data_IF_806918950491
#
_entry.id   IF_806918950491
#
_cell.length_a   1.000
_cell.length_b   1.000
_cell.length_c   1.000
_cell.angle_alpha   90.00
_cell.angle_beta   90.00
_cell.angle_gamma   90.00
#
_symmetry.space_group_name_H-M   'P 1'
#
loop_
_entity.id
_entity.type
_entity.pdbx_description
1 polymer ?
#
# COMPACT_ATOMS: atom_id res chain seq x y z
N UNK A 1 -18.96 4.82 -13.27
CA UNK A 1 -17.61 3.11 -13.22
C UNK A 1 -18.43 2.74 -12.19
N UNK A 2 -18.00 1.35 -12.04
CA UNK A 2 -18.33 0.81 -10.43
C UNK A 2 -16.85 0.84 -10.27
N UNK A 3 -15.38 1.28 -9.95
CA UNK A 3 -14.36 1.27 -9.42
C UNK A 3 -13.66 2.37 -9.31
N UNK A 4 -13.30 2.98 -8.66
CA UNK A 4 -12.20 4.31 -8.46
C UNK A 4 -10.76 3.98 -9.34
N UNK A 5 -10.25 2.42 -8.71
CA UNK A 5 -9.55 1.99 -9.43
C UNK A 5 -9.22 0.86 -9.82
N UNK A 6 -8.16 0.12 -10.86
CA UNK A 6 -8.28 -1.23 -10.91
C UNK A 6 -6.31 -1.77 -11.15
N UNK A 7 -6.06 -2.27 -10.32
CA UNK A 7 -5.03 -3.27 -10.74
C UNK A 7 -4.79 -4.34 -11.31
N UNK A 8 -4.65 -4.19 -12.74
CA UNK A 8 -4.47 -5.35 -13.68
C UNK A 8 -3.44 -6.40 -13.79
N UNK A 9 -3.45 -7.40 -14.22
CA UNK A 9 -2.63 -8.34 -14.55
C UNK A 9 -1.62 -8.39 -13.61
N UNK A 10 -1.33 -8.22 -12.31
CA UNK A 10 -0.56 -8.88 -11.37
C UNK A 10 -0.51 -9.96 -10.99
N UNK A 11 0.87 -10.43 -10.41
CA UNK A 11 0.94 -11.62 -9.14
C UNK A 11 0.30 -10.50 -7.58
N UNK A 12 -0.78 -11.13 -7.28
CA UNK A 12 -1.40 -10.73 -5.98
C UNK A 12 -0.82 -11.74 -4.57
N UNK A 13 -0.01 -11.45 -4.17
CA UNK A 13 0.18 -11.99 -2.78
C UNK A 13 -0.54 -11.74 -1.25
N UNK A 14 -1.03 -12.31 -1.45
CA UNK A 14 -2.24 -12.25 0.20
C UNK A 14 -2.20 -13.34 0.84
N UNK A 15 -0.78 -13.13 1.94
CA UNK A 15 -1.00 -14.45 3.12
C UNK A 15 -2.34 -14.71 3.91
N UNK A 16 -2.98 -13.53 4.38
CA UNK A 16 -4.57 -13.58 5.14
C UNK A 16 -5.16 -14.17 4.71
N UNK A 17 -5.25 -13.61 3.01
CA UNK A 17 -6.29 -14.96 2.00
C UNK A 17 -5.75 -16.18 1.60
N UNK A 18 -4.37 -16.18 1.90
CA UNK A 18 -4.01 -17.28 1.55
C UNK A 18 -3.36 -17.44 -0.31
N UNK A 19 -3.96 -16.48 -1.00
CA UNK A 19 -3.83 -15.73 -1.99
C UNK A 19 -1.66 -15.76 -2.62
N UNK A 20 -1.75 -16.41 -3.90
CA UNK A 20 -0.36 -16.25 -4.41
C UNK A 20 -0.87 -16.53 -5.78
N UNK A 21 -1.52 -16.14 -6.39
CA UNK A 21 -1.68 -15.81 -8.02
C UNK A 21 -2.01 -14.76 -8.91
N UNK A 22 -1.56 -15.07 -9.87
CA UNK A 22 -2.54 -13.77 -11.08
C UNK A 22 -3.84 -13.66 -10.48
N UNK A 23 -4.04 -12.22 -10.11
CA UNK A 23 -5.48 -11.64 -9.33
C UNK A 23 -5.27 -10.07 -10.11
N UNK A 24 -6.25 -9.45 -10.35
CA UNK A 24 -7.04 -8.39 -10.82
C UNK A 24 -7.47 -7.96 -9.32
N UNK A 25 -7.24 -6.46 -8.70
CA UNK A 25 -7.65 -6.04 -7.28
C UNK A 25 -7.99 -4.80 -7.81
N UNK A 26 -9.29 -4.42 -7.60
CA UNK A 26 -10.63 -3.42 -7.78
C UNK A 26 -10.62 -2.55 -6.37
N UNK A 27 -10.70 -1.25 -6.50
CA UNK A 27 -10.65 -0.34 -5.02
C UNK A 27 -11.59 0.50 -5.60
N UNK A 28 -12.43 0.72 -4.49
CA UNK A 28 -13.44 1.77 -4.69
C UNK A 28 -14.09 2.28 -3.14
N UNK A 29 -14.06 3.71 -3.22
CA UNK A 29 -14.20 4.39 -1.85
C UNK A 29 -13.18 4.07 -0.78
N UNK A 30 -11.95 4.15 -1.33
CA UNK A 30 -10.42 3.58 -0.61
C UNK A 30 -10.78 2.25 0.10
N UNK A 31 -11.31 1.43 -0.36
CA UNK A 31 -11.63 -0.05 0.31
C UNK A 31 -11.26 -0.85 -1.11
N UNK A 32 -10.80 -2.22 -0.49
CA UNK A 32 -10.91 -2.82 -1.80
C UNK A 32 -12.55 -3.94 -1.74
N UNK A 33 -12.58 -3.31 -3.20
CA UNK A 33 -14.33 -3.74 -3.44
C UNK A 33 -14.31 -5.07 -4.48
N UNK A 34 -13.22 -5.49 -5.06
CA UNK A 34 -12.79 -6.85 -5.49
C UNK A 34 -11.92 -7.58 -5.65
N UNK A 35 -11.92 -8.63 -5.69
CA UNK A 35 -10.51 -9.31 -6.00
C UNK A 35 -10.56 -10.39 -6.83
N UNK A 36 -10.11 -10.78 -8.37
CA UNK A 36 -10.76 -11.67 -8.93
C UNK A 36 -9.65 -11.84 -10.29
N UNK A 37 -9.58 -12.73 -11.13
CA UNK A 37 -8.69 -13.58 -12.25
C UNK A 37 -8.79 -12.38 -13.58
N UNK A 38 -9.97 -11.94 -13.86
CA UNK A 38 -9.97 -11.18 -14.85
C UNK A 38 -11.47 -10.07 -14.48
N UNK A 39 -10.84 -8.37 -14.10
CA UNK A 39 -12.03 -7.49 -13.79
C UNK A 39 -12.35 -6.84 -15.14
N UNK A 40 -13.32 -6.44 -15.69
CA UNK A 40 -13.31 -5.58 -17.02
C UNK A 40 -12.42 -4.21 -16.78
N UNK A 41 -11.54 -3.58 -17.78
CA UNK A 41 -11.23 -2.54 -17.54
C UNK A 41 -12.00 -0.84 -17.89
N UNK A 42 -13.47 -1.18 -18.24
CA UNK A 42 -14.42 -0.15 -17.99
C UNK A 42 -15.27 -0.05 -17.17
N UNK A 43 -15.18 -1.42 -16.16
CA UNK A 43 -15.22 -0.99 -14.61
C UNK A 43 -14.92 0.46 -13.83
N UNK A 44 -13.70 0.56 -13.72
CA UNK A 44 -13.15 0.89 -13.44
C UNK A 44 -12.30 2.46 -14.05
N UNK A 45 -12.30 3.64 -13.28
CA UNK A 45 -12.02 5.04 -13.16
C UNK A 45 -10.71 5.54 -13.51
N UNK A 46 -9.70 4.48 -12.98
CA UNK A 46 -8.36 4.17 -13.42
C UNK A 46 -7.57 3.02 -13.63
N UNK A 47 -6.88 2.78 -14.36
CA UNK A 47 -6.56 1.13 -14.25
C UNK A 47 -4.75 1.19 -14.50
N UNK A 48 -4.31 0.48 -13.77
CA UNK A 48 -3.13 0.70 -13.36
C UNK A 48 -2.33 -1.16 -13.85
N UNK A 49 -1.94 -0.88 -15.04
CA UNK A 49 -0.85 -2.33 -15.57
C UNK A 49 -0.26 -2.43 -14.69
N UNK A 50 -0.16 -4.07 -13.89
CA UNK A 50 0.91 -4.57 -12.87
C UNK A 50 1.24 -5.65 -13.58
N UNK A 51 1.42 -6.05 -15.20
CA UNK A 51 1.81 -7.40 -15.56
C UNK A 51 3.58 -7.13 -15.35
N UNK A 52 3.60 -8.37 -14.93
CA UNK A 52 4.86 -8.55 -14.10
C UNK A 52 5.09 -8.43 -12.88
N UNK A 53 4.17 -7.73 -12.53
CA UNK A 53 4.94 -6.99 -11.05
C UNK A 53 4.48 -7.76 -10.32
N UNK A 54 4.65 -7.71 -8.67
CA UNK A 54 3.50 -8.07 -7.80
C UNK A 54 3.05 -7.17 -7.13
N UNK A 55 1.79 -7.46 -6.49
CA UNK A 55 0.48 -6.94 -6.11
C UNK A 55 0.73 -7.17 -4.80
N UNK A 56 0.99 -6.56 -4.03
CA UNK A 56 0.69 -6.95 -2.35
C UNK A 56 -0.01 -6.12 -1.33
N UNK A 57 0.16 -6.21 -0.24
CA UNK A 57 -0.52 -5.39 1.26
C UNK A 57 0.29 -4.46 1.52
N UNK A 58 0.16 -3.33 1.75
CA UNK A 58 1.04 -2.02 1.89
C UNK A 58 1.83 -2.81 2.92
N UNK A 59 3.00 -2.48 3.15
CA UNK A 59 4.16 -3.10 4.00
C UNK A 59 3.81 -2.44 5.45
N UNK A 60 4.14 -2.95 6.85
CA UNK A 60 4.33 -2.27 7.63
C UNK A 60 5.37 -2.10 8.81
N UNK A 61 6.30 -1.06 8.74
CA UNK A 61 7.64 -1.30 9.24
C UNK A 61 6.86 -1.00 10.58
N UNK A 62 7.59 -1.89 11.44
CA UNK A 62 7.23 -1.72 13.08
C UNK A 62 8.06 -1.22 14.02
N UNK A 63 9.22 -0.85 13.06
CA UNK A 63 10.64 -0.10 13.83
C UNK A 63 11.46 1.23 13.31
N UNK A 64 10.46 2.32 13.08
CA UNK A 64 11.11 3.86 12.16
C UNK A 64 10.80 4.83 13.09
N UNK A 65 12.00 5.40 12.84
CA UNK A 65 11.68 6.90 13.73
C UNK A 65 11.42 8.18 12.48
N UNK A 66 10.07 8.80 12.82
CA UNK A 66 9.11 8.98 11.47
C UNK A 66 9.17 10.91 12.17
N UNK A 67 9.75 10.94 13.41
CA UNK A 67 9.50 12.26 13.98
C UNK A 67 10.47 13.36 13.50
N UNK A 68 10.47 13.80 12.24
CA UNK A 68 10.72 14.85 10.84
C UNK A 68 11.11 15.76 11.68
N UNK A 69 12.20 16.50 11.71
CA UNK A 69 12.22 17.62 12.48
C UNK A 69 12.78 17.68 14.01
N UNK A 70 11.39 16.96 14.30
CA UNK A 70 12.01 17.06 16.36
C UNK A 70 13.29 16.20 16.93
N UNK A 71 13.45 15.19 16.19
CA UNK A 71 15.08 14.73 16.26
C UNK A 71 16.10 14.71 15.04
N UNK A 72 17.14 14.08 15.37
CA UNK A 72 18.06 13.52 14.60
C UNK A 72 18.23 12.67 13.81
N UNK A 73 17.46 12.01 14.26
CA UNK A 73 17.15 10.52 13.74
C UNK A 73 15.72 10.39 12.33
N UNK A 74 15.05 11.45 13.05
CA UNK A 74 13.48 11.87 12.13
C UNK A 74 13.40 11.79 10.68
N UNK A 75 13.06 10.80 10.37
CA UNK A 75 12.68 10.45 8.64
C UNK A 75 11.56 11.46 8.07
N UNK A 76 11.31 11.86 7.15
CA UNK A 76 10.09 11.98 6.26
C UNK A 76 9.37 10.98 5.80
N UNK A 77 8.24 10.67 6.81
CA UNK A 77 7.30 9.30 6.20
C UNK A 77 6.75 8.97 5.02
N UNK A 78 6.21 10.56 4.24
CA UNK A 78 5.43 10.66 2.93
C UNK A 78 6.47 9.90 2.21
N UNK A 79 7.57 10.88 2.13
CA UNK A 79 8.33 10.78 1.25
C UNK A 79 9.02 9.58 0.75
N UNK A 80 9.32 8.52 2.17
CA UNK A 80 9.49 6.93 2.32
C UNK A 80 8.38 6.41 1.75
N UNK A 81 7.14 6.51 2.35
CA UNK A 81 6.15 5.35 1.95
C UNK A 81 6.19 5.91 0.40
N UNK A 82 6.34 7.07 -0.30
CA UNK A 82 5.92 6.90 -1.99
C UNK A 82 7.25 6.06 -2.56
N UNK A 83 8.41 5.43 -1.97
CA UNK A 83 9.46 4.82 -2.91
C UNK A 83 9.87 3.21 -2.23
N UNK A 84 9.23 3.17 -1.21
CA UNK A 84 9.32 2.12 0.09
C UNK A 84 8.20 0.84 -0.60
N UNK A 85 6.77 1.46 -0.45
CA UNK A 85 6.00 0.30 -0.40
C UNK A 85 5.46 0.36 1.09
N UNK A 86 6.15 0.64 1.64
CA UNK A 86 5.48 0.98 3.27
C UNK A 86 4.14 1.91 3.36
N UNK A 87 3.17 1.33 3.85
CA UNK A 87 1.86 1.86 3.79
C UNK A 87 2.06 2.34 5.58
N UNK A 88 2.26 1.88 6.45
CA UNK A 88 2.43 2.47 7.90
C UNK A 88 3.21 2.22 8.32
N UNK A 89 3.99 3.19 9.11
CA UNK A 89 5.38 3.13 10.11
C UNK A 89 5.18 3.30 11.60
N UNK A 90 5.44 2.82 12.41
CA UNK A 90 5.30 2.82 13.91
C UNK A 90 6.95 3.67 14.11
N UNK A 91 6.37 4.67 14.70
CA UNK A 91 7.34 5.50 15.13
C UNK A 91 7.42 4.58 16.36
N UNK A 92 9.11 4.17 16.88
CA UNK A 92 10.09 3.70 17.55
C UNK A 92 10.54 4.36 18.66
N UNK A 93 9.49 5.68 19.67
CA UNK A 93 10.14 6.69 20.28
C UNK A 93 10.87 7.60 19.98
N UNK A 94 10.86 7.91 18.55
CA UNK A 94 11.54 9.43 18.40
C UNK A 94 10.62 10.52 19.22
N UNK A 95 9.47 10.37 19.47
CA UNK A 95 9.03 11.80 20.52
C UNK A 95 8.82 10.26 22.12
N UNK A 96 8.73 11.45 23.16
CA UNK A 96 8.94 11.13 24.81
C UNK A 96 8.46 12.63 25.53
N UNK A 97 8.48 12.21 26.91
CA UNK A 97 8.37 13.43 27.44
C UNK A 97 9.25 14.39 27.34
N UNK A 98 10.72 14.31 26.65
CA UNK A 98 11.47 15.38 26.88
C UNK A 98 11.48 16.23 25.41
N UNK A 99 10.45 15.91 24.47
CA UNK A 99 10.35 16.76 23.17
C UNK A 99 8.88 16.33 22.65
N UNK A 100 7.80 16.16 23.34
CA UNK A 100 6.11 16.05 22.50
C UNK A 100 6.52 17.32 22.38
#
# INVERSE_FOLDING_TARGET
>A
MQFDLLLKGGRLIDPASGIDAPRDVAIANGLVAAVDADIPVTSAAQVVDATGCIVAPGLVDLHSHVYWGGTSLGVDADRLAAKSGTTTFIDAGSAGAGNF
#
